data_IF_453330665502
#
_entry.id   IF_453330665502
#
_cell.length_a   1.000
_cell.length_b   1.000
_cell.length_c   1.000
_cell.angle_alpha   90.00
_cell.angle_beta   90.00
_cell.angle_gamma   90.00
#
_symmetry.space_group_name_H-M   'P 1'
#
loop_
_entity.id
_entity.type
_entity.pdbx_description
1 polymer ?
#
# COMPACT_ATOMS: atom_id res chain seq x y z
N UNK A 1 -1.27 2.84 15.52
CA UNK A 1 -0.14 2.77 16.32
C UNK A 1 1.68 3.27 15.92
N UNK A 2 2.30 4.20 16.26
CA UNK A 2 3.55 4.68 15.57
C UNK A 2 4.51 3.10 16.00
N UNK A 3 4.96 3.04 14.38
CA UNK A 3 6.12 1.75 14.18
C UNK A 3 7.13 2.50 14.39
N UNK A 4 7.48 3.77 15.39
CA UNK A 4 9.46 3.94 15.48
C UNK A 4 9.36 4.21 17.01
N UNK A 5 10.37 2.94 17.46
CA UNK A 5 11.35 3.78 18.61
C UNK A 5 12.74 4.51 18.66
N UNK A 6 12.85 5.31 19.10
CA UNK A 6 13.82 5.98 19.55
C UNK A 6 15.23 5.52 21.50
N UNK A 7 16.31 5.11 20.85
CA UNK A 7 16.86 5.34 22.16
C UNK A 7 18.23 6.19 22.21
N UNK A 8 18.10 6.80 23.42
CA UNK A 8 19.30 7.59 23.42
C UNK A 8 19.92 8.79 22.91
N UNK A 9 18.73 8.89 21.41
CA UNK A 9 18.77 10.09 20.07
C UNK A 9 19.77 9.70 19.27
N UNK A 10 20.67 8.59 19.59
CA UNK A 10 21.27 7.68 18.95
C UNK A 10 20.63 6.37 17.98
N UNK A 11 19.89 6.22 18.36
CA UNK A 11 19.22 4.41 18.10
C UNK A 11 17.94 4.87 17.65
N UNK A 12 17.48 4.91 16.47
CA UNK A 12 16.55 4.75 15.86
C UNK A 12 15.87 3.16 15.40
N UNK A 13 14.43 2.64 15.40
CA UNK A 13 14.06 1.32 14.58
C UNK A 13 12.66 1.79 14.39
N UNK A 14 12.32 1.41 12.96
CA UNK A 14 11.43 1.33 12.73
C UNK A 14 10.86 -0.30 12.48
N UNK A 15 9.71 -0.33 13.38
CA UNK A 15 9.37 -1.29 13.75
C UNK A 15 8.09 -2.41 12.75
N UNK A 16 8.19 -3.76 12.81
CA UNK A 16 7.25 -4.11 12.11
C UNK A 16 7.44 -5.85 11.99
N UNK A 17 5.72 -6.49 12.07
CA UNK A 17 5.44 -7.53 12.63
C UNK A 17 4.83 -7.36 14.02
N UNK A 18 4.95 -8.63 14.66
CA UNK A 18 4.36 -9.04 15.97
C UNK A 18 4.57 -7.94 17.37
N UNK A 19 3.52 -7.44 17.56
CA UNK A 19 3.69 -6.20 18.58
C UNK A 19 4.10 -6.70 19.73
N UNK A 20 3.47 -7.79 20.69
CA UNK A 20 4.10 -8.59 21.85
C UNK A 20 5.62 -8.61 21.78
N UNK A 21 6.36 -9.06 20.78
CA UNK A 21 7.65 -9.53 20.47
C UNK A 21 8.41 -7.96 20.24
N UNK A 22 8.30 -7.25 19.69
CA UNK A 22 8.76 -5.86 19.87
C UNK A 22 8.72 -5.33 21.76
N UNK A 23 7.42 -5.61 21.72
CA UNK A 23 7.36 -5.03 23.44
C UNK A 23 8.47 -5.29 24.01
N UNK A 24 8.71 -6.83 24.08
CA UNK A 24 10.00 -7.94 25.21
C UNK A 24 11.56 -7.42 24.48
N UNK A 25 11.34 -7.52 23.30
CA UNK A 25 12.35 -6.69 22.33
C UNK A 25 12.74 -5.13 22.87
N UNK A 26 12.26 -4.33 23.08
CA UNK A 26 12.63 -2.93 23.51
C UNK A 26 13.43 -2.89 24.82
N UNK A 27 12.99 -3.48 26.16
CA UNK A 27 13.82 -3.65 27.27
C UNK A 27 15.41 -4.20 27.21
N UNK A 28 14.82 -5.17 26.04
CA UNK A 28 16.70 -6.04 26.13
C UNK A 28 17.56 -4.98 25.12
N UNK A 29 16.84 -4.24 24.14
CA UNK A 29 17.59 -3.12 23.68
C UNK A 29 18.12 -2.19 24.39
N UNK A 30 17.80 -1.92 25.35
CA UNK A 30 17.58 -0.45 26.54
C UNK A 30 19.06 -1.08 27.11
N UNK A 31 18.92 -2.33 27.83
CA UNK A 31 20.02 -3.04 28.41
C UNK A 31 21.25 -3.25 28.26
N UNK A 32 21.24 -3.22 27.07
CA UNK A 32 23.20 -3.56 25.96
C UNK A 32 23.03 -2.01 25.17
N UNK A 33 22.43 -0.85 25.26
CA UNK A 33 22.59 0.21 24.21
C UNK A 33 23.69 0.83 24.55
N UNK A 34 24.43 1.12 26.16
CA UNK A 34 26.00 1.53 26.54
C UNK A 34 26.81 0.46 25.46
N UNK A 35 26.80 -0.87 25.15
CA UNK A 35 27.84 -1.41 24.84
C UNK A 35 27.73 -1.53 23.04
N UNK A 36 26.55 -0.78 22.48
CA UNK A 36 26.33 -0.67 20.92
C UNK A 36 27.26 0.25 20.51
N UNK A 37 27.66 0.07 19.60
CA UNK A 37 28.37 1.50 18.44
C UNK A 37 28.42 1.26 17.33
N UNK A 38 28.45 2.86 16.32
CA UNK A 38 28.51 2.51 15.07
C UNK A 38 29.47 1.84 14.20
N UNK A 39 30.33 0.66 14.91
CA UNK A 39 31.06 -0.42 14.17
C UNK A 39 30.73 -1.75 14.59
N UNK A 40 29.66 -1.78 15.87
CA UNK A 40 29.27 -3.19 16.28
C UNK A 40 27.51 -3.56 16.08
N UNK A 41 27.05 -2.51 16.21
CA UNK A 41 25.68 -2.80 16.02
C UNK A 41 24.90 -3.20 14.66
N UNK A 42 25.86 -3.81 13.99
CA UNK A 42 25.18 -4.61 12.47
C UNK A 42 26.26 -5.91 12.49
N UNK A 43 26.94 -5.97 13.59
CA UNK A 43 27.56 -7.34 13.73
C UNK A 43 27.15 -8.22 13.85
N UNK A 44 27.47 -9.28 13.45
CA UNK A 44 26.86 -11.25 13.99
C UNK A 44 26.88 -11.39 15.24
N UNK A 45 28.30 -10.87 16.03
CA UNK A 45 29.15 -11.07 17.91
C UNK A 45 28.88 -9.73 17.98
N UNK A 46 27.98 -8.57 18.02
CA UNK A 46 27.83 -7.82 18.12
C UNK A 46 26.76 -7.55 19.62
N UNK A 47 27.04 -6.72 20.58
CA UNK A 47 25.96 -6.79 21.49
C UNK A 47 24.55 -6.66 21.30
N UNK A 48 24.26 -5.79 20.14
CA UNK A 48 22.31 -6.03 19.93
C UNK A 48 22.00 -7.50 19.17
N UNK A 49 22.98 -7.75 18.45
CA UNK A 49 22.68 -8.89 17.62
C UNK A 49 22.64 -10.13 18.92
N UNK A 50 23.46 -10.46 19.67
CA UNK A 50 23.77 -11.35 20.47
C UNK A 50 22.60 -11.75 21.87
N UNK A 51 21.74 -10.20 22.38
CA UNK A 51 21.09 -10.26 23.32
C UNK A 51 19.56 -10.08 22.45
N UNK A 52 19.32 -9.64 21.03
CA UNK A 52 18.15 -9.81 20.53
C UNK A 52 17.69 -11.40 19.98
N UNK A 53 18.84 -11.91 19.78
CA UNK A 53 19.00 -13.48 19.51
C UNK A 53 18.37 -14.10 20.60
N UNK A 54 19.27 -13.84 21.75
CA UNK A 54 19.21 -15.11 23.01
C UNK A 54 17.46 -14.62 23.67
N UNK A 55 17.08 -13.35 23.42
CA UNK A 55 15.61 -13.11 23.91
C UNK A 55 14.86 -13.55 23.11
N UNK A 56 14.59 -13.32 21.41
CA UNK A 56 14.31 -13.93 20.58
C UNK A 56 14.14 -15.85 20.70
N UNK A 57 15.19 -16.47 21.05
CA UNK A 57 15.53 -17.49 21.00
C UNK A 57 14.37 -18.25 22.06
N UNK A 58 14.76 -17.61 23.06
CA UNK A 58 13.80 -18.21 24.36
C UNK A 58 12.34 -18.04 24.41
N UNK A 59 12.00 -17.53 23.56
CA UNK A 59 10.30 -17.53 23.09
C UNK A 59 9.75 -18.73 22.73
N UNK A 60 8.95 -20.00 23.78
CA UNK A 60 8.30 -20.86 23.53
C UNK A 60 7.77 -21.04 22.57
N UNK A 61 7.10 -21.89 21.52
CA UNK A 61 6.27 -21.43 20.71
C UNK A 61 5.21 -22.81 20.19
N UNK A 62 4.07 -23.41 20.14
CA UNK A 62 3.74 -24.86 19.28
C UNK A 62 4.78 -25.07 18.58
N UNK A 63 4.79 -26.48 18.33
CA UNK A 63 5.40 -26.74 17.09
C UNK A 63 4.42 -26.99 15.59
N UNK A 64 3.02 -26.79 16.10
CA UNK A 64 2.02 -27.03 15.13
C UNK A 64 1.41 -25.55 14.59
N UNK A 65 1.65 -24.02 15.23
CA UNK A 65 1.14 -22.94 14.61
C UNK A 65 2.38 -22.07 14.08
N UNK A 66 2.35 -21.53 13.57
CA UNK A 66 2.68 -20.55 12.06
C UNK A 66 3.34 -19.73 13.72
N UNK A 67 4.96 -19.88 13.72
CA UNK A 67 5.86 -19.23 14.77
C UNK A 67 5.66 -17.30 14.65
N UNK A 68 5.41 -16.39 15.70
CA UNK A 68 5.22 -14.81 15.53
C UNK A 68 6.57 -14.45 14.82
N UNK A 69 6.72 -13.48 14.32
CA UNK A 69 7.89 -12.61 13.45
C UNK A 69 7.02 -11.31 13.94
N UNK A 70 9.01 -10.91 13.75
CA UNK A 70 9.15 -9.14 13.92
C UNK A 70 10.40 -8.77 12.58
N UNK A 71 10.49 -7.53 11.96
CA UNK A 71 11.46 -7.17 12.08
C UNK A 71 11.65 -5.78 11.63
N UNK A 72 12.20 -4.79 11.62
CA UNK A 72 12.66 -3.78 11.63
C UNK A 72 13.55 -2.93 10.49
N UNK A 73 13.91 -1.78 10.65
CA UNK A 73 14.88 -1.17 9.77
C UNK A 73 15.61 -0.21 11.22
N UNK A 74 16.87 -0.35 11.55
CA UNK A 74 17.49 0.34 12.36
C UNK A 74 18.46 0.81 11.73
N UNK A 75 18.41 2.85 12.41
CA UNK A 75 19.63 3.38 12.18
C UNK A 75 20.63 3.81 13.23
N UNK A 76 21.32 3.99 13.32
CA UNK A 76 22.39 4.74 14.39
C UNK A 76 23.32 5.93 13.56
N UNK A 77 23.15 6.70 14.79
CA UNK A 77 23.58 8.23 14.25
C UNK A 77 25.08 7.99 15.18
N UNK A 78 26.23 8.94 14.42
CA UNK A 78 27.21 9.78 15.05
C UNK A 78 27.31 10.95 14.71
N UNK A 79 26.71 12.04 15.39
CA UNK A 79 27.05 13.73 15.52
C UNK A 79 27.83 14.36 15.44
N UNK A 80 28.96 13.60 15.96
CA UNK A 80 30.17 14.19 16.22
C UNK A 80 30.85 14.10 15.07
N UNK A 81 30.82 12.69 14.28
CA UNK A 81 31.61 12.62 13.08
C UNK A 81 30.78 12.61 11.79
N UNK A 82 29.66 12.76 11.76
CA UNK A 82 28.33 12.93 10.79
C UNK A 82 28.15 11.52 10.27
N UNK A 83 28.51 10.47 10.48
CA UNK A 83 28.07 9.24 9.82
C UNK A 83 27.15 8.83 10.26
N UNK A 84 26.46 7.89 9.75
CA UNK A 84 25.54 6.91 9.82
C UNK A 84 25.36 5.62 8.94
N UNK A 85 24.80 4.64 9.82
CA UNK A 85 24.62 3.59 9.30
C UNK A 85 23.38 2.66 9.43
N UNK A 86 22.81 1.77 8.47
CA UNK A 86 21.12 1.33 8.42
C UNK A 86 21.22 0.16 8.12
N UNK A 87 20.42 -0.76 9.15
CA UNK A 87 20.48 -2.06 9.21
C UNK A 87 18.99 -2.75 9.05
N UNK A 88 18.80 -3.58 8.39
CA UNK A 88 17.85 -4.57 9.21
C UNK A 88 17.54 -5.10 9.95
N UNK A 89 16.25 -5.97 10.90
CA UNK A 89 16.26 -6.84 11.81
C UNK A 89 15.57 -7.85 11.55
N UNK A 90 15.56 -9.11 11.39
CA UNK A 90 15.02 -10.54 10.81
C UNK A 90 14.18 -10.98 12.41
N UNK A 91 13.46 -11.41 13.11
CA UNK A 91 13.56 -11.89 14.00
C UNK A 91 12.63 -12.96 13.76
N UNK A 92 12.61 -14.45 14.57
CA UNK A 92 10.83 -15.57 14.56
C UNK A 92 11.41 -16.00 15.72
N UNK A 93 10.34 -16.10 16.99
CA UNK A 93 10.37 -16.73 18.11
C UNK A 93 10.64 -18.11 17.89
N UNK A 94 11.58 -18.26 18.87
CA UNK A 94 12.06 -19.68 19.01
C UNK A 94 13.40 -19.86 18.25
N UNK A 95 13.92 -19.43 16.63
CA UNK A 95 14.62 -19.37 15.88
C UNK A 95 15.83 -18.15 15.80
N UNK A 96 15.40 -17.41 16.59
CA UNK A 96 16.74 -16.13 17.20
C UNK A 96 16.35 -14.76 16.10
N UNK A 97 16.95 -14.29 15.57
CA UNK A 97 17.07 -12.91 15.15
C UNK A 97 18.54 -12.68 14.43
N UNK A 98 18.05 -11.68 13.04
CA UNK A 98 19.12 -11.72 12.23
C UNK A 98 19.22 -9.87 11.77
N UNK A 99 20.64 -9.22 12.33
CA UNK A 99 20.73 -7.90 11.93
C UNK A 99 21.61 -8.05 10.84
N UNK A 100 21.64 -7.50 9.64
CA UNK A 100 21.96 -7.38 8.21
C UNK A 100 21.97 -5.98 8.29
N UNK A 101 23.80 -5.10 7.84
CA UNK A 101 24.17 -4.08 7.15
C UNK A 101 23.14 -3.80 5.66
N UNK A 102 22.37 -1.97 5.87
CA UNK A 102 21.65 -2.30 4.43
C UNK A 102 22.48 -1.22 3.39
N UNK A 103 23.14 -1.45 2.34
CA UNK A 103 23.34 -1.11 1.28
C UNK A 103 22.49 0.22 0.40
N UNK A 104 22.84 0.71 -0.56
CA UNK A 104 21.70 1.31 -1.52
C UNK A 104 21.18 0.92 -1.80
N UNK A 105 19.56 1.41 -2.08
CA UNK A 105 18.78 0.62 -2.54
C UNK A 105 17.16 0.72 -2.48
N UNK A 106 16.40 0.04 -2.12
CA UNK A 106 15.09 0.52 -2.02
C UNK A 106 14.56 -1.17 -1.21
N UNK A 107 13.91 -1.02 0.10
CA UNK A 107 13.38 -2.11 1.38
C UNK A 107 12.08 -1.76 1.55
N UNK A 108 11.62 -2.85 1.58
CA UNK A 108 9.73 -2.93 2.03
C UNK A 108 9.91 -4.57 3.21
N UNK A 109 9.48 -3.54 3.82
CA UNK A 109 9.16 -4.70 4.94
C UNK A 109 7.70 -4.91 5.84
N UNK A 110 7.41 -5.87 6.87
CA UNK A 110 5.84 -5.99 7.13
C UNK A 110 5.43 -6.37 6.43
N UNK A 111 3.91 -6.56 6.64
CA UNK A 111 3.12 -7.27 5.64
C UNK A 111 3.10 -6.92 3.57
N UNK A 112 3.33 -5.31 3.54
CA UNK A 112 3.47 -4.73 2.24
C UNK A 112 4.51 -5.40 1.58
N UNK A 113 5.69 -6.07 2.06
CA UNK A 113 6.39 -6.92 1.22
C UNK A 113 5.85 -7.74 0.45
N UNK A 114 4.75 -8.31 1.04
CA UNK A 114 4.44 -9.43 0.44
C UNK A 114 3.54 -9.04 -0.95
N UNK A 115 3.34 -8.22 -1.09
CA UNK A 115 2.76 -7.43 -2.73
C UNK A 115 3.73 -7.87 -3.50
N UNK A 116 3.54 -8.31 -4.79
CA UNK A 116 4.23 -8.92 -5.79
C UNK A 116 5.04 -7.63 -6.02
N UNK A 117 6.28 -7.53 -6.28
CA UNK A 117 7.22 -7.11 -6.99
C UNK A 117 7.43 -5.28 -6.53
N UNK A 118 6.79 -5.48 -5.18
CA UNK A 118 6.63 -3.97 -4.88
C UNK A 118 7.77 -3.17 -4.70
N UNK A 119 8.70 -3.94 -3.54
CA UNK A 119 10.01 -3.50 -4.02
C UNK A 119 10.91 -3.13 -5.10
N UNK A 120 10.71 -4.30 -6.38
CA UNK A 120 11.41 -3.98 -7.49
C UNK A 120 11.04 -2.59 -7.90
N UNK A 121 9.59 -2.54 -8.31
CA UNK A 121 9.09 -1.25 -8.71
C UNK A 121 9.66 0.02 -8.17
N UNK A 122 9.91 -0.19 -6.68
CA UNK A 122 10.12 0.86 -5.83
C UNK A 122 11.19 1.46 -6.70
N UNK A 123 12.18 0.33 -6.34
CA UNK A 123 13.70 0.24 -6.84
C UNK A 123 14.02 1.24 -8.01
N UNK A 124 13.49 0.61 -9.15
CA UNK A 124 13.43 0.94 -10.48
C UNK A 124 12.83 2.14 -10.40
N UNK A 125 11.79 2.92 -9.94
CA UNK A 125 11.16 4.49 -9.95
C UNK A 125 11.95 5.00 -8.77
N UNK A 126 12.79 4.40 -8.26
CA UNK A 126 13.91 5.60 -6.95
C UNK A 126 14.92 6.00 -7.80
N UNK A 127 15.84 4.50 -8.71
CA UNK A 127 16.61 4.92 -9.59
C UNK A 127 16.64 5.69 -10.73
N UNK A 128 15.36 5.52 -11.40
CA UNK A 128 15.41 6.28 -12.51
C UNK A 128 15.64 8.04 -11.78
N UNK A 129 14.23 8.57 -10.60
CA UNK A 129 14.43 9.62 -10.48
C UNK A 129 15.44 10.46 -9.99
N UNK A 130 16.28 9.30 -9.50
CA UNK A 130 18.20 9.65 -8.68
C UNK A 130 18.51 10.03 -10.10
N UNK A 131 18.37 9.65 -10.90
CA UNK A 131 19.46 9.94 -12.74
C UNK A 131 18.95 10.89 -12.93
N UNK A 132 17.97 11.29 -13.28
CA UNK A 132 17.12 12.08 -13.61
C UNK A 132 17.19 13.52 -13.15
N UNK A 133 17.57 13.46 -11.86
CA UNK A 133 17.18 14.77 -11.16
C UNK A 133 18.17 14.62 -9.46
N UNK A 134 19.13 14.48 -9.70
CA UNK A 134 20.28 14.21 -8.44
C UNK A 134 19.95 15.54 -7.37
N UNK A 135 19.72 14.92 -6.36
CA UNK A 135 19.56 15.79 -5.18
C UNK A 135 17.91 16.16 -4.83
N UNK A 136 17.20 16.44 -5.77
CA UNK A 136 15.61 16.53 -5.53
C UNK A 136 14.49 15.58 -4.79
N UNK A 137 14.93 15.46 -3.38
CA UNK A 137 14.57 15.12 -2.35
C UNK A 137 13.26 14.85 -1.93
N UNK A 138 12.50 15.87 -1.85
CA UNK A 138 11.52 16.33 -1.86
C UNK A 138 10.53 15.60 -3.30
N UNK A 139 11.28 15.63 -3.92
CA UNK A 139 10.21 14.81 -5.23
C UNK A 139 10.06 13.17 -5.35
N UNK A 140 11.61 12.73 -5.10
CA UNK A 140 11.49 11.58 -5.15
C UNK A 140 10.75 10.75 -3.38
N UNK A 141 10.11 12.39 -2.35
CA UNK A 141 9.14 10.92 -1.35
C UNK A 141 8.30 11.57 -1.79
N UNK A 142 7.78 12.12 -3.20
CA UNK A 142 6.43 12.54 -3.05
C UNK A 142 5.58 11.62 -4.50
N UNK A 143 7.14 11.27 -5.24
CA UNK A 143 6.33 10.33 -6.25
C UNK A 143 6.46 8.47 -5.77
N UNK A 144 7.51 8.61 -4.56
CA UNK A 144 7.38 7.26 -3.99
C UNK A 144 6.09 7.09 -3.63
N UNK A 145 5.60 7.96 -2.41
CA UNK A 145 4.17 7.85 -1.78
C UNK A 145 3.11 7.64 -2.69
N UNK A 146 3.49 8.28 -4.09
CA UNK A 146 2.02 7.86 -4.91
C UNK A 146 2.20 6.88 -5.39
N UNK A 147 3.11 6.30 -5.69
CA UNK A 147 3.69 4.80 -6.08
C UNK A 147 2.90 3.78 -5.13
N UNK A 148 3.57 4.00 -3.95
CA UNK A 148 3.26 3.03 -2.78
C UNK A 148 1.45 2.73 -2.56
N UNK A 149 1.18 4.16 -2.95
CA UNK A 149 -0.59 4.39 -2.45
C UNK A 149 -1.26 3.17 -3.58
N UNK A 150 -0.90 3.82 -5.16
CA UNK A 150 -1.40 3.48 -6.27
C UNK A 150 -1.28 2.23 -6.46
N UNK A 151 0.00 1.33 -6.11
CA UNK A 151 0.65 0.07 -6.41
C UNK A 151 -0.73 -0.64 -4.92
N UNK A 152 -0.25 -0.60 -3.96
CA UNK A 152 -1.74 -0.84 -2.78
C UNK A 152 -2.62 -1.00 -3.70
N UNK A 153 -3.23 0.48 -4.01
CA UNK A 153 -4.76 0.48 -4.50
C UNK A 153 -5.11 -0.87 -5.61
N UNK A 154 -4.09 -1.24 -6.50
CA UNK A 154 -4.23 -1.99 -8.00
C UNK A 154 -4.08 -3.58 -6.74
N UNK A 155 -4.22 -3.92 -5.85
CA UNK A 155 -4.47 -4.91 -4.99
C UNK A 155 -5.61 -4.87 -5.02
N UNK A 156 -6.68 -4.23 -4.81
CA UNK A 156 -8.08 -4.23 -4.65
C UNK A 156 -8.22 -2.95 -3.26
N UNK A 157 -9.25 -2.40 -2.85
CA UNK A 157 -9.85 -1.34 -1.69
C UNK A 157 -9.30 -2.23 -0.24
N UNK A 158 -10.05 -3.40 -0.49
CA UNK A 158 -9.11 -4.40 1.18
C UNK A 158 -7.96 -4.66 1.49
N UNK A 159 -7.10 -4.31 -0.04
CA UNK A 159 -6.25 -4.66 0.31
C UNK A 159 -5.24 -3.74 1.95
N UNK A 160 -5.68 -2.88 2.34
CA UNK A 160 -5.52 -2.23 3.25
C UNK A 160 -5.72 -2.93 4.62
N UNK A 161 -7.10 -3.34 4.61
CA UNK A 161 -7.82 -4.06 5.82
C UNK A 161 -6.40 -5.61 5.58
N UNK A 162 -7.04 -6.42 4.60
CA UNK A 162 -6.09 -7.48 4.74
C UNK A 162 -5.17 -7.70 5.18
N UNK A 163 -3.64 -6.62 4.78
CA UNK A 163 -2.57 -6.17 5.25
C UNK A 163 -2.15 -5.32 6.49
N UNK A 164 -3.46 -4.85 6.95
CA UNK A 164 -3.39 -4.60 8.60
C UNK A 164 -2.59 -2.76 8.18
N UNK A 165 -2.36 -2.46 6.62
CA UNK A 165 -1.46 -1.32 6.41
C UNK A 165 -2.82 0.33 6.71
N UNK A 166 -2.43 1.09 7.06
CA UNK A 166 -3.35 2.11 6.94
C UNK A 166 -2.72 3.00 5.83
N UNK A 167 -3.38 3.84 5.21
CA UNK A 167 -3.14 4.85 3.84
C UNK A 167 -2.62 5.83 4.56
N UNK A 168 -2.11 6.05 5.40
CA UNK A 168 -1.46 7.23 5.98
C UNK A 168 0.37 7.57 6.43
N UNK A 169 1.08 8.07 5.56
CA UNK A 169 2.11 8.31 5.61
C UNK A 169 3.00 9.11 6.50
N UNK A 170 4.12 8.35 7.04
CA UNK A 170 4.69 9.54 7.94
C UNK A 170 6.28 9.35 6.78
N UNK A 171 7.19 10.19 6.87
CA UNK A 171 8.44 10.19 5.94
C UNK A 171 9.64 10.88 6.81
N UNK A 172 10.85 10.16 7.05
CA UNK A 172 11.41 10.45 7.71
C UNK A 172 12.87 10.61 6.82
N UNK A 173 14.16 11.02 7.52
CA UNK A 173 15.03 11.69 6.34
C UNK A 173 16.52 11.33 7.46
N UNK A 174 17.71 10.34 6.58
CA UNK A 174 18.62 10.35 8.10
C UNK A 174 19.78 10.61 6.64
N UNK A 175 20.44 11.47 6.86
CA UNK A 175 21.86 12.48 6.46
C UNK A 175 22.77 12.77 7.12
N UNK A 176 23.87 13.04 6.96
CA UNK A 176 25.21 13.41 7.53
C UNK A 176 25.36 13.77 9.38
N UNK A 177 24.78 12.70 9.78
CA UNK A 177 24.68 12.39 11.73
C UNK A 177 23.41 13.06 12.24
N UNK A 178 22.57 13.38 11.17
CA UNK A 178 20.74 13.86 11.81
C UNK A 178 19.74 12.86 11.22
N UNK A 179 18.72 12.58 12.54
CA UNK A 179 17.79 11.93 11.92
C UNK A 179 16.67 13.00 11.53
N UNK A 180 15.43 13.16 10.86
CA UNK A 180 14.43 13.88 10.80
C UNK A 180 13.25 13.35 10.51
N UNK A 181 11.89 13.09 11.13
CA UNK A 181 10.84 12.82 10.98
C UNK A 181 10.00 13.52 10.76
N UNK A 182 9.67 13.94 9.55
CA UNK A 182 8.58 15.31 9.11
C UNK A 182 7.29 14.29 9.18
N UNK A 183 6.52 15.10 10.14
CA UNK A 183 5.43 15.32 10.52
C UNK A 183 4.37 15.69 9.07
N UNK A 184 3.80 14.87 8.43
CA UNK A 184 3.29 15.82 7.13
C UNK A 184 1.87 16.12 6.89
N UNK A 185 1.83 17.29 7.07
CA UNK A 185 0.54 17.71 6.60
C UNK A 185 -0.04 17.69 5.20
N UNK A 186 -0.58 16.67 4.76
CA UNK A 186 -1.35 15.76 3.68
C UNK A 186 -2.59 16.52 3.55
N UNK A 187 -2.42 17.26 2.58
CA UNK A 187 -3.52 18.04 1.19
C UNK A 187 -3.42 17.62 0.01
N UNK A 188 -5.03 17.13 -0.05
CA UNK A 188 -5.20 16.44 -1.41
C UNK A 188 -6.47 16.49 -2.01
N UNK A 189 -7.03 15.85 -3.38
CA UNK A 189 -7.99 15.31 -3.52
C UNK A 189 -8.37 14.70 -4.68
N UNK A 190 -9.17 13.63 -4.47
CA UNK A 190 -9.34 13.20 -5.84
C UNK A 190 -11.03 13.71 -6.57
N UNK A 191 -10.87 14.18 -7.62
CA UNK A 191 -11.66 14.50 -8.63
C UNK A 191 -12.23 13.08 -9.18
N UNK A 192 -12.67 12.83 -8.54
CA UNK A 192 -13.94 11.81 -9.74
C UNK A 192 -15.09 12.29 -10.13
N UNK A 193 -15.72 11.83 -11.72
CA UNK A 193 -16.64 12.64 -12.36
C UNK A 193 -17.80 11.48 -11.72
N UNK A 194 -17.62 10.25 -11.18
CA UNK A 194 -18.52 9.44 -10.42
C UNK A 194 -18.77 9.58 -9.12
N UNK A 195 -17.71 9.68 -8.64
CA UNK A 195 -17.59 9.86 -7.08
C UNK A 195 -17.86 11.54 -6.65
N UNK A 196 -18.28 11.80 -5.17
CA UNK A 196 -18.25 13.25 -4.87
C UNK A 196 -16.67 12.98 -4.86
N UNK A 197 -16.30 14.67 -5.26
CA UNK A 197 -14.89 14.89 -5.30
C UNK A 197 -14.54 14.56 -3.74
N UNK A 198 -13.77 14.05 -3.71
CA UNK A 198 -13.03 13.52 -1.96
C UNK A 198 -11.42 14.36 -1.61
N UNK A 199 -12.07 15.39 -0.96
CA UNK A 199 -10.86 16.24 -0.41
C UNK A 199 -10.50 15.51 0.98
N UNK A 200 -8.92 15.36 1.33
CA UNK A 200 -8.42 14.93 2.04
C UNK A 200 -7.81 15.80 2.81
N UNK A 201 -7.58 16.31 3.86
CA UNK A 201 -6.65 16.81 4.87
C UNK A 201 -6.23 16.60 5.93
N UNK A 202 -5.10 15.81 6.52
CA UNK A 202 -4.40 15.05 7.85
C UNK A 202 -3.42 16.07 8.34
N UNK A 203 -2.94 16.07 9.25
CA UNK A 203 -1.42 16.10 9.89
C UNK A 203 -1.13 15.08 11.27
N UNK A 204 0.38 14.98 11.09
CA UNK A 204 0.92 14.54 12.63
C UNK A 204 1.02 15.51 13.42
N UNK A 205 0.33 15.58 14.91
CA UNK A 205 0.75 16.85 16.10
C UNK A 205 1.14 15.86 17.21
N UNK A 206 1.68 16.50 17.59
CA UNK A 206 1.87 16.35 19.39
C UNK A 206 1.45 17.01 20.30
N UNK A 207 0.55 16.64 20.89
CA UNK A 207 -0.14 17.33 21.73
C UNK A 207 0.09 17.11 23.08
N UNK A 208 0.23 17.48 24.23
CA UNK A 208 0.69 17.28 25.66
C UNK A 208 1.72 15.73 25.66
N UNK A 209 2.43 16.00 24.61
CA UNK A 209 3.60 14.69 24.43
C UNK A 209 3.38 13.82 23.31
N UNK A 210 1.82 13.60 23.64
CA UNK A 210 1.32 12.40 22.65
C UNK A 210 0.54 12.61 21.10
N UNK A 211 1.51 12.08 20.38
CA UNK A 211 1.16 12.27 18.87
C UNK A 211 0.03 11.93 18.33
N UNK A 212 -0.15 12.53 17.81
CA UNK A 212 -2.30 12.55 17.03
C UNK A 212 -2.31 12.84 15.42
N UNK A 213 -3.03 12.22 15.21
CA UNK A 213 -3.38 12.46 13.78
C UNK A 213 -4.71 13.18 13.61
N UNK A 214 -4.65 14.35 13.28
CA UNK A 214 -5.73 15.41 12.85
C UNK A 214 -5.98 15.41 11.16
N UNK A 215 -7.76 14.79 11.42
CA UNK A 215 -8.37 15.07 10.45
C UNK A 215 -8.89 16.70 10.16
N UNK A 216 -8.34 17.28 8.98
CA UNK A 216 -8.42 18.92 9.76
C UNK A 216 -10.00 19.07 9.04
N UNK A 217 -10.82 18.42 7.60
CA UNK A 217 -11.68 18.51 7.21
C UNK A 217 -13.05 17.60 8.35
N UNK A 218 -12.60 16.72 8.87
CA UNK A 218 -13.77 16.71 10.03
C UNK A 218 -13.72 17.08 11.51
N UNK A 219 -12.62 17.82 11.39
CA UNK A 219 -12.02 18.43 12.75
C UNK A 219 -11.71 17.40 13.90
N UNK A 220 -11.48 16.37 13.41
CA UNK A 220 -11.14 14.92 14.43
C UNK A 220 -9.52 15.01 14.59
N UNK A 221 -9.49 14.12 15.77
CA UNK A 221 -8.13 13.91 16.15
C UNK A 221 -8.08 12.21 16.78
N UNK A 222 -7.13 11.58 16.69
CA UNK A 222 -6.87 10.39 16.30
C UNK A 222 -5.59 10.06 17.13
N UNK A 223 -5.27 9.30 18.49
CA UNK A 223 -4.61 9.24 19.06
C UNK A 223 -3.73 8.10 18.68
N UNK A 224 -2.72 8.43 18.06
CA UNK A 224 -1.48 7.26 17.84
C UNK A 224 -0.59 7.06 19.18
N UNK A 225 -1.02 5.47 19.05
CA UNK A 225 -0.53 4.77 20.38
C UNK A 225 0.84 4.74 19.94
N UNK A 226 2.00 5.41 20.76
CA UNK A 226 3.68 4.44 20.85
C UNK A 226 3.43 3.11 21.44
N UNK A 227 4.77 2.27 20.77
CA UNK A 227 4.99 1.12 21.13
C UNK A 227 5.45 1.02 22.71
N UNK A 228 5.61 2.56 23.26
CA UNK A 228 6.71 2.85 24.49
C UNK A 228 5.18 2.88 25.66
N UNK A 229 4.01 2.77 25.25
CA UNK A 229 2.72 4.28 25.95
C UNK A 229 1.32 3.35 25.45
N UNK A 230 0.77 2.35 26.87
CA UNK A 230 -0.05 1.41 26.73
C UNK A 230 -1.09 1.63 28.15
N UNK A 231 -1.42 2.81 27.61
CA UNK A 231 -2.71 3.35 28.59
C UNK A 231 -4.20 2.67 27.55
N UNK A 232 -4.74 2.30 27.92
CA UNK A 232 -6.11 1.47 27.57
C UNK A 232 -6.41 0.90 25.75
N UNK A 233 -6.03 0.40 25.73
CA UNK A 233 -6.68 -0.32 23.96
C UNK A 233 -7.99 0.02 23.94
N UNK A 234 -8.62 1.55 23.49
CA UNK A 234 -9.62 1.55 22.88
C UNK A 234 -9.55 1.11 21.21
N UNK A 235 -10.42 0.28 20.68
CA UNK A 235 -10.84 -0.20 19.34
C UNK A 235 -10.24 0.88 19.03
N UNK A 236 -9.52 0.01 18.06
CA UNK A 236 -7.71 0.81 16.37
C UNK A 236 -9.20 1.26 15.64
N UNK A 237 -9.69 2.67 15.86
CA UNK A 237 -10.30 3.05 14.82
C UNK A 237 -9.71 3.38 13.18
N UNK A 238 -9.96 3.04 12.55
CA UNK A 238 -9.34 2.93 10.96
C UNK A 238 -9.23 4.62 10.56
N UNK A 239 -8.15 4.95 10.74
CA UNK A 239 -7.91 6.67 10.08
C UNK A 239 -7.86 6.40 8.41
N UNK A 240 -8.60 6.69 7.78
CA UNK A 240 -8.59 6.55 6.20
C UNK A 240 -8.98 7.84 5.71
N UNK A 241 -8.56 9.22 6.22
CA UNK A 241 -8.92 10.67 5.29
C UNK A 241 -9.30 10.74 3.78
N UNK A 242 -8.61 9.45 3.15
CA UNK A 242 -8.57 9.44 1.45
C UNK A 242 -9.45 8.48 1.29
N UNK A 243 -10.20 7.82 2.11
CA UNK A 243 -11.11 6.87 1.45
C UNK A 243 -10.62 5.98 0.96
N UNK A 244 -9.03 5.27 0.77
CA UNK A 244 -8.47 4.10 -0.17
C UNK A 244 -9.01 2.59 0.64
N UNK A 245 -9.83 2.41 1.74
CA UNK A 245 -10.15 1.21 2.07
C UNK A 245 -11.32 0.89 1.94
N UNK A 246 -12.61 1.73 1.17
CA UNK A 246 -13.79 1.74 0.49
C UNK A 246 -13.69 1.79 -0.60
N UNK A 247 -14.02 0.99 -1.64
CA UNK A 247 -13.90 0.90 -2.94
C UNK A 247 -13.81 -0.36 -4.20
N UNK A 248 -13.50 -0.03 -5.37
CA UNK A 248 -13.41 -1.25 -5.95
C UNK A 248 -12.27 -2.39 -5.46
N UNK A 249 -12.99 -3.90 -5.06
CA UNK A 249 -11.99 -4.44 -5.12
C UNK A 249 -12.37 -5.76 -6.32
N UNK A 250 -11.29 -5.94 -7.01
CA UNK A 250 -11.55 -6.83 -8.46
C UNK A 250 -11.91 -8.47 -8.14
N UNK A 251 -11.20 -8.94 -7.04
CA UNK A 251 -11.66 -10.38 -6.57
C UNK A 251 -12.34 -10.81 -6.12
N UNK A 252 -13.62 -10.49 -6.13
CA UNK A 252 -14.74 -11.14 -6.13
C UNK A 252 -15.19 -11.84 -7.49
N UNK A 253 -15.07 -11.65 -8.69
CA UNK A 253 -15.24 -11.89 -9.92
C UNK A 253 -13.98 -13.17 -10.27
N UNK A 254 -13.30 -13.72 -9.32
CA UNK A 254 -11.75 -14.46 -10.05
C UNK A 254 -11.99 -15.60 -10.63
N UNK A 255 -12.14 -15.74 -11.76
CA UNK A 255 -12.07 -16.76 -12.19
C UNK A 255 -10.76 -18.07 -12.37
N UNK A 256 -10.53 -19.24 -11.99
CA UNK A 256 -9.65 -19.59 -11.77
C UNK A 256 -8.48 -19.15 -11.01
N UNK A 257 -7.04 -18.06 -11.36
CA UNK A 257 -6.28 -17.49 -10.90
C UNK A 257 -6.54 -16.31 -11.84
N UNK A 258 -7.40 -16.13 -12.11
CA UNK A 258 -7.00 -14.90 -12.63
C UNK A 258 -8.53 -13.94 -12.68
N UNK A 259 -8.45 -12.47 -12.64
CA UNK A 259 -9.36 -11.23 -12.52
C UNK A 259 -9.33 -10.58 -14.12
N UNK A 260 -10.53 -10.26 -14.50
CA UNK A 260 -10.89 -9.35 -15.99
C UNK A 260 -11.58 -8.40 -14.96
N UNK A 261 -11.27 -6.94 -15.32
CA UNK A 261 -12.15 -5.71 -15.46
C UNK A 261 -11.75 -4.73 -16.50
N UNK A 262 -12.80 -4.04 -16.28
CA UNK A 262 -12.70 -2.98 -17.27
C UNK A 262 -12.73 -1.40 -16.59
N UNK A 263 -12.04 -0.51 -17.13
CA UNK A 263 -12.41 1.24 -16.96
C UNK A 263 -13.33 1.59 -18.12
N UNK A 264 -14.39 2.08 -17.97
CA UNK A 264 -15.02 2.31 -18.80
C UNK A 264 -16.04 4.30 -18.92
N UNK A 265 -15.48 4.82 -19.64
CA UNK A 265 -15.05 6.53 -19.36
C UNK A 265 -16.19 7.17 -20.24
N UNK A 266 -17.59 7.93 -19.82
CA UNK A 266 -18.02 7.84 -20.71
C UNK A 266 -18.74 9.63 -20.96
N UNK A 267 -18.46 10.73 -21.69
CA UNK A 267 -18.23 12.22 -21.36
C UNK A 267 -18.60 12.77 -22.53
N UNK A 268 -20.35 13.46 -22.66
CA UNK A 268 -20.81 13.94 -23.68
C UNK A 268 -20.36 13.16 -25.23
N UNK A 269 -19.46 13.36 -25.52
CA UNK A 269 -18.83 12.68 -26.67
C UNK A 269 -17.32 12.73 -26.26
N UNK A 270 -16.68 12.12 -25.58
CA UNK A 270 -15.64 11.42 -25.52
C UNK A 270 -16.30 10.09 -24.76
N UNK A 271 -15.31 9.08 -25.49
CA UNK A 271 -15.50 7.56 -24.62
C UNK A 271 -14.05 7.31 -24.80
N UNK A 272 -13.66 6.63 -23.62
CA UNK A 272 -12.39 5.84 -23.34
C UNK A 272 -12.96 4.45 -23.01
N UNK A 273 -12.44 3.61 -23.30
CA UNK A 273 -12.62 2.23 -22.49
C UNK A 273 -11.38 1.21 -22.46
N UNK A 274 -10.73 0.90 -21.56
CA UNK A 274 -9.62 -0.15 -21.41
C UNK A 274 -9.88 -1.33 -20.31
N UNK A 275 -9.53 -2.43 -21.05
CA UNK A 275 -9.54 -4.13 -20.43
C UNK A 275 -8.03 -4.34 -19.65
N UNK A 276 -8.73 -4.71 -18.46
CA UNK A 276 -7.44 -5.58 -17.98
C UNK A 276 -7.49 -6.54 -17.67
N UNK A 277 -6.48 -7.86 -17.30
CA UNK A 277 -6.45 -8.90 -16.51
C UNK A 277 -5.49 -8.90 -15.42
N UNK A 278 -5.32 -9.93 -14.70
CA UNK A 278 -4.61 -9.41 -13.80
C UNK A 278 -4.59 -11.00 -13.15
N UNK A 279 -3.55 -11.40 -12.28
CA UNK A 279 -3.50 -12.27 -11.81
C UNK A 279 -4.33 -12.37 -10.18
N UNK A 280 -4.27 -13.66 -9.43
CA UNK A 280 -4.51 -13.42 -7.86
C UNK A 280 -3.34 -13.14 -6.85
N UNK A 281 -2.76 -13.44 -5.52
CA UNK A 281 -2.33 -13.89 -4.60
C UNK A 281 -3.18 -14.05 -3.11
N UNK A 282 -2.17 -14.91 -2.65
CA UNK A 282 -2.93 -15.00 -1.20
C UNK A 282 -1.92 -14.58 -0.06
N UNK A 283 -2.33 -13.77 1.13
CA UNK A 283 -1.89 -13.18 2.20
C UNK A 283 -2.79 -13.80 3.38
N UNK A 284 -1.97 -14.55 4.36
CA UNK A 284 -2.42 -15.83 5.31
C UNK A 284 -4.34 -15.88 5.05
N UNK A 285 -4.21 -16.51 4.13
CA UNK A 285 -5.40 -17.24 3.00
C UNK A 285 -6.41 -16.29 2.77
N UNK A 286 -6.37 -15.15 2.44
CA UNK A 286 -7.16 -14.00 1.90
C UNK A 286 -6.72 -13.52 0.90
N UNK A 287 -7.69 -13.98 0.04
CA UNK A 287 -7.05 -13.49 -2.06
C UNK A 287 -7.38 -11.98 -2.16
N UNK A 288 -6.06 -11.67 -2.53
CA UNK A 288 -5.99 -10.32 -3.65
C UNK A 288 -5.64 -10.06 -4.49
N UNK A 289 -5.45 -9.33 -5.11
CA UNK A 289 -5.24 -8.77 -6.62
C UNK A 289 -3.97 -8.60 -7.07
N UNK A 290 -2.99 -9.33 -7.91
CA UNK A 290 -1.68 -8.68 -8.13
C UNK A 290 -1.45 -8.13 -8.50
N UNK A 291 -0.73 -6.17 -8.69
CA UNK A 291 -0.84 -5.26 -8.79
C UNK A 291 -0.39 -4.59 -10.28
N UNK A 292 0.34 -6.09 -10.75
CA UNK A 292 0.86 -5.91 -11.96
C UNK A 292 -0.38 -6.06 -13.31
N UNK A 293 -0.92 -4.83 -13.47
CA UNK A 293 -1.88 -5.62 -14.34
C UNK A 293 -1.83 -5.61 -16.06
N UNK A 294 -2.28 -6.48 -16.63
CA UNK A 294 -1.67 -6.61 -18.04
C UNK A 294 -3.24 -5.82 -19.01
N UNK A 295 -3.01 -4.90 -19.47
CA UNK A 295 -3.65 -3.76 -20.38
C UNK A 295 -4.34 -5.17 -21.62
N UNK A 296 -5.30 -5.36 -22.05
CA UNK A 296 -5.91 -6.40 -22.82
C UNK A 296 -6.10 -5.53 -24.30
N UNK A 297 -6.69 -4.40 -23.83
CA UNK A 297 -7.32 -3.49 -24.77
C UNK A 297 -7.20 -2.27 -24.53
N UNK A 298 -7.20 -1.66 -25.18
CA UNK A 298 -8.05 -0.09 -25.41
C UNK A 298 -8.50 0.80 -26.52
N UNK A 299 -9.49 1.45 -26.40
CA UNK A 299 -10.41 1.85 -27.36
C UNK A 299 -10.65 3.66 -26.88
N UNK A 300 -10.06 4.77 -27.19
CA UNK A 300 -10.50 6.14 -27.14
C UNK A 300 -11.74 6.70 -28.40
N UNK A 301 -12.61 7.20 -28.41
CA UNK A 301 -13.04 8.35 -29.26
C UNK A 301 -13.26 9.93 -28.97
N UNK A 302 -13.06 10.68 -29.67
CA UNK A 302 -13.18 11.74 -29.28
C UNK A 302 -14.91 12.10 -30.22
N UNK A 303 -15.30 13.01 -30.12
CA UNK A 303 -16.40 13.51 -30.78
C UNK A 303 -17.26 12.52 -31.54
N UNK A 304 -17.88 11.75 -30.54
CA UNK A 304 -18.83 11.01 -30.74
C UNK A 304 -20.47 11.34 -30.88
N UNK A 305 -21.11 11.11 -31.81
CA UNK A 305 -22.49 11.60 -32.45
C UNK A 305 -23.05 11.49 -30.83
N UNK A 306 -24.07 12.13 -30.49
CA UNK A 306 -24.73 12.30 -28.84
C UNK A 306 -25.41 10.83 -29.15
N UNK A 307 -26.52 10.26 -30.00
CA UNK A 307 -27.35 9.27 -30.20
C UNK A 307 -26.85 8.04 -29.48
N UNK A 308 -25.37 8.28 -30.03
CA UNK A 308 -24.20 6.72 -29.66
C UNK A 308 -23.67 6.81 -28.52
N UNK A 309 -23.47 7.79 -27.82
CA UNK A 309 -22.89 7.92 -26.52
C UNK A 309 -23.99 7.49 -25.28
N UNK A 310 -25.43 7.33 -25.43
CA UNK A 310 -26.65 7.13 -24.70
C UNK A 310 -26.75 6.23 -24.23
N UNK A 311 -26.23 4.73 -25.08
CA UNK A 311 -25.98 3.58 -24.61
C UNK A 311 -24.72 3.25 -24.05
N UNK A 312 -23.86 3.57 -23.61
CA UNK A 312 -22.74 3.35 -23.00
C UNK A 312 -23.09 3.60 -21.00
N UNK A 313 -22.72 3.34 -20.57
CA UNK A 313 -23.18 3.62 -19.13
C UNK A 313 -21.74 4.57 -18.51
N UNK A 314 -21.94 4.76 -17.66
CA UNK A 314 -20.55 5.58 -17.34
C UNK A 314 -19.91 4.79 -15.96
N UNK A 315 -18.92 3.52 -16.07
CA UNK A 315 -18.35 2.83 -14.67
C UNK A 315 -17.02 2.99 -13.97
N UNK A 316 -16.83 3.67 -14.66
CA UNK A 316 -14.80 3.72 -14.07
C UNK A 316 -14.67 1.70 -14.16
N UNK A 317 -14.17 1.88 -12.72
CA UNK A 317 -13.64 0.50 -12.96
C UNK A 317 -15.17 -0.39 -12.96
N UNK A 318 -15.22 -1.53 -13.17
CA UNK A 318 -16.26 -2.59 -13.07
C UNK A 318 -15.27 -3.71 -13.19
N UNK A 319 -16.20 -4.89 -12.53
CA UNK A 319 -15.63 -6.63 -13.12
C UNK A 319 -16.19 -6.68 -14.36
N UNK A 320 -15.53 -7.92 -14.68
CA UNK A 320 -15.99 -8.42 -15.77
C UNK A 320 -16.61 -10.06 -15.44
N UNK A 321 -17.52 -10.56 -15.49
CA UNK A 321 -17.97 -11.98 -15.20
C UNK A 321 -18.35 -12.90 -16.64
N UNK A 322 -16.44 -13.39 -16.48
CA UNK A 322 -16.21 -13.74 -17.68
C UNK A 322 -16.21 -15.40 -17.59
N UNK A 323 -17.12 -16.12 -18.04
CA UNK A 323 -17.21 -17.82 -18.08
C UNK A 323 -15.80 -18.38 -18.28
N UNK A 324 -15.49 -19.45 -17.73
CA UNK A 324 -13.77 -20.12 -17.41
C UNK A 324 -13.75 -20.61 -19.12
N UNK A 325 -14.61 -21.23 -19.60
CA UNK A 325 -14.59 -21.59 -21.13
C UNK A 325 -14.32 -20.48 -21.81
N UNK A 326 -14.80 -19.26 -22.08
CA UNK A 326 -14.55 -18.44 -22.79
C UNK A 326 -13.68 -17.11 -22.51
N UNK A 327 -12.49 -17.59 -21.77
CA UNK A 327 -11.74 -17.09 -21.11
C UNK A 327 -10.81 -16.59 -22.30
N UNK A 328 -10.52 -17.64 -23.03
CA UNK A 328 -9.11 -18.19 -23.99
C UNK A 328 -9.57 -17.17 -25.30
N UNK A 329 -11.14 -17.71 -25.64
CA UNK A 329 -11.25 -16.77 -26.74
C UNK A 329 -11.24 -14.97 -26.63
N UNK A 330 -11.92 -14.97 -25.43
CA UNK A 330 -12.13 -13.71 -24.47
C UNK A 330 -10.54 -12.44 -24.97
N UNK A 331 -9.52 -13.40 -24.54
CA UNK A 331 -8.39 -12.80 -24.52
C UNK A 331 -7.51 -12.87 -26.17
N UNK A 332 -7.74 -13.65 -26.75
CA UNK A 332 -7.50 -13.31 -27.84
C UNK A 332 -8.27 -12.32 -29.03
N UNK A 333 -9.51 -12.16 -28.87
CA UNK A 333 -10.46 -11.31 -28.93
C UNK A 333 -10.20 -9.99 -28.98
N UNK A 334 -10.61 -9.64 -27.56
CA UNK A 334 -11.20 -8.21 -27.35
C UNK A 334 -10.26 -6.93 -28.15
N UNK A 335 -8.85 -7.54 -28.20
CA UNK A 335 -8.46 -6.15 -28.82
C UNK A 335 -9.29 -5.84 -29.51
N UNK A 336 -9.61 -6.32 -30.66
CA UNK A 336 -10.40 -6.14 -32.39
C UNK A 336 -11.80 -5.84 -32.10
N UNK A 337 -12.29 -6.50 -30.70
CA UNK A 337 -13.80 -6.64 -30.65
C UNK A 337 -13.85 -5.93 -29.27
N UNK A 338 -13.58 -4.74 -29.12
CA UNK A 338 -13.90 -3.58 -27.76
C UNK A 338 -15.28 -2.74 -28.31
N UNK A 339 -15.50 -3.03 -29.11
CA UNK A 339 -16.56 -2.27 -29.51
C UNK A 339 -17.80 -2.87 -30.00
N UNK A 340 -17.62 -4.16 -30.19
CA UNK A 340 -18.59 -5.47 -30.66
C UNK A 340 -19.58 -5.76 -29.69
N UNK A 341 -20.68 -4.73 -29.52
CA UNK A 341 -21.83 -5.35 -28.38
C UNK A 341 -22.11 -6.81 -28.53
N UNK A 342 -22.20 -7.53 -29.63
CA UNK A 342 -23.08 -8.77 -29.35
C UNK A 342 -22.14 -9.59 -29.21
N UNK A 343 -20.85 -9.35 -29.92
CA UNK A 343 -19.54 -9.94 -29.10
C UNK A 343 -19.06 -10.17 -27.81
N UNK A 344 -19.15 -8.84 -27.14
CA UNK A 344 -19.14 -8.21 -25.82
C UNK A 344 -20.02 -9.13 -24.73
N UNK A 345 -21.70 -9.07 -25.32
CA UNK A 345 -22.30 -9.41 -24.32
C UNK A 345 -22.03 -11.39 -25.11
N UNK A 346 -22.17 -12.17 -25.58
CA UNK A 346 -22.06 -13.34 -25.54
C UNK A 346 -20.64 -13.65 -24.75
N UNK A 347 -19.29 -12.70 -24.64
CA UNK A 347 -18.43 -13.40 -23.73
C UNK A 347 -18.22 -12.73 -21.96
N UNK A 348 -18.90 -11.47 -21.65
CA UNK A 348 -19.31 -11.01 -20.71
C UNK A 348 -20.54 -10.89 -19.73
N UNK A 349 -21.38 -12.24 -18.91
CA UNK A 349 -22.10 -12.50 -18.46
C UNK A 349 -22.47 -11.24 -18.01
N UNK A 350 -22.05 -10.16 -16.86
CA UNK A 350 -22.37 -8.87 -16.61
C UNK A 350 -22.54 -7.64 -17.51
N UNK A 351 -22.52 -7.82 -19.22
CA UNK A 351 -22.62 -6.85 -20.11
C UNK A 351 -23.72 -5.77 -19.88
N UNK A 352 -24.41 -6.14 -19.35
CA UNK A 352 -25.91 -4.84 -19.46
C UNK A 352 -25.54 -4.09 -18.26
N UNK A 353 -24.67 -4.58 -17.19
CA UNK A 353 -24.40 -3.40 -16.49
C UNK A 353 -23.82 -2.14 -16.85
N UNK A 354 -22.93 -1.95 -18.35
CA UNK A 354 -22.18 -1.21 -18.50
C UNK A 354 -22.36 -0.98 -19.85
N UNK A 355 -23.90 -1.38 -20.56
CA UNK A 355 -24.46 -1.30 -22.03
C UNK A 355 -25.26 -1.47 -21.92
N UNK A 356 -26.46 -0.51 -22.00
CA UNK A 356 -27.79 -0.74 -22.08
C UNK A 356 -27.97 -0.34 -23.66
N UNK A 357 -29.32 -1.69 -24.26
CA UNK A 357 -29.92 -1.80 -25.30
C UNK A 357 -30.95 -0.53 -25.32
N UNK A 358 -30.61 0.47 -25.92
CA UNK A 358 -31.42 1.51 -25.89
C UNK A 358 -33.13 1.19 -26.86
N UNK A 359 -33.55 0.51 -26.63
CA UNK A 359 -35.41 -0.18 -26.92
C UNK A 359 -36.77 0.89 -26.21
N UNK A 360 -36.33 1.54 -25.95
CA UNK A 360 -37.57 2.58 -25.39
C UNK A 360 -36.92 3.94 -25.64
N UNK A 361 -38.13 4.22 -26.74
CA UNK A 361 -38.04 5.98 -26.78
C UNK A 361 -38.52 6.30 -25.82
N UNK A 362 -37.72 7.66 -24.92
CA UNK A 362 -38.02 8.55 -24.61
C UNK A 362 -40.28 8.35 -24.18
N UNK A 363 -40.78 8.39 -23.15
CA UNK A 363 -42.11 8.17 -23.58
C UNK A 363 -42.03 9.63 -23.56
N UNK A 364 -42.84 9.70 -24.69
CA UNK A 364 -43.69 11.52 -24.77
C UNK A 364 -44.28 11.80 -24.19
N UNK A 365 -43.66 12.57 -22.69
CA UNK A 365 -44.71 12.85 -22.10
C UNK A 365 -45.48 13.97 -22.98
N UNK A 366 -46.50 13.64 -23.98
CA UNK A 366 -47.48 14.54 -24.32
C UNK A 366 -48.81 15.11 -23.37
N UNK A 367 -48.16 16.55 -23.41
CA UNK A 367 -49.46 17.32 -22.68
C UNK A 367 -49.58 17.47 -21.43
#
# INVERSE_FOLDING_TARGET
MSKFVSFENKLGIFTAGNLPLWQGAVPIIESVMHEVTMDNVAQQDGPLQLALQRYTESITTDRNKPKPQYGGIGFMIDEDNGINTVFSLEGKASEGLRITPLGDGCIVMGSGKQIPMIQENLGDLLNKHIAERPGNIPEVESVLKREVTEYISRCGASAYHKLGISPVFATSRLAKGYFSMTGIEISGGSYSTYEPPRSYHYSFQRKDGQLMLQDHLEGRYIVVNEIMDYSEITVDEMFDPMGLTEGFDPCICTVGDTVYFMNQWVENDFFDRTVYKTGVFHFKGQLMCNPNYQRLAQFGLEELKKPETGSYVNTGNIVLNIPAEKCSSFEAGINTQILNHPWMAEHITNYEDFYRINNDPPADSGN
#
